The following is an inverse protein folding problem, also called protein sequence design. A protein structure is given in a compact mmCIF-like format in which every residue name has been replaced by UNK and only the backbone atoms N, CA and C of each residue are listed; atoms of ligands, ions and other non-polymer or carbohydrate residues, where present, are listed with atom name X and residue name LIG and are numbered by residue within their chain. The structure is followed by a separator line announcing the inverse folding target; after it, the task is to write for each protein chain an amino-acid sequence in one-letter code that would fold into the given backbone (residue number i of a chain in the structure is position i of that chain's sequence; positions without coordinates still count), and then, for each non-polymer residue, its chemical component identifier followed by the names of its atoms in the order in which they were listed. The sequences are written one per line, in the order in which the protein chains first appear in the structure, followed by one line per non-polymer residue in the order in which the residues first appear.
data_IF_564106087228
#
_entry.id   IF_564106087228
#
_cell.length_a   1.000
_cell.length_b   1.000
_cell.length_c   1.000
_cell.angle_alpha   90.00
_cell.angle_beta   90.00
_cell.angle_gamma   90.00
#
_symmetry.space_group_name_H-M   'P 1'
#
loop_
_entity.id
_entity.type
_entity.pdbx_description
1 polymer ?
#
# COMPACT_ATOMS: atom_id res chain seq x y z
N UNK A 1 -16.40 10.76 -18.27
CA UNK A 1 -15.65 11.55 -17.73
C UNK A 1 -14.49 11.48 -16.91
N UNK A 2 -13.46 11.41 -16.91
CA UNK A 2 -11.84 10.82 -16.52
C UNK A 2 -12.33 11.69 -15.03
N UNK A 3 -12.62 11.03 -13.55
CA UNK A 3 -12.57 11.19 -12.45
C UNK A 3 -11.27 10.98 -11.89
N UNK A 4 -10.19 11.80 -12.91
CA UNK A 4 -8.75 10.61 -12.34
C UNK A 4 -7.62 12.03 -11.44
N UNK A 5 -7.86 13.22 -11.33
CA UNK A 5 -7.18 14.11 -10.24
C UNK A 5 -7.69 14.95 -9.17
N UNK A 6 -8.75 14.00 -8.48
CA UNK A 6 -9.22 14.64 -7.57
C UNK A 6 -8.63 14.37 -6.03
N UNK A 7 -7.80 15.96 -5.32
CA UNK A 7 -7.31 15.84 -4.21
C UNK A 7 -7.97 16.15 -2.88
N UNK A 8 -7.97 15.87 -2.01
CA UNK A 8 -8.75 16.13 -0.83
C UNK A 8 -8.22 17.56 -0.06
N UNK A 9 -8.36 18.27 0.80
CA UNK A 9 -7.57 18.69 2.11
C UNK A 9 -8.60 18.69 3.04
N UNK A 10 -8.26 17.67 4.36
CA UNK A 10 -8.89 17.92 5.47
C UNK A 10 -7.90 18.16 6.44
N UNK A 11 -9.13 19.28 6.95
CA UNK A 11 -9.11 20.69 7.73
C UNK A 11 -7.83 21.04 7.61
N UNK A 12 -7.56 21.75 6.62
CA UNK A 12 -6.19 22.44 6.21
C UNK A 12 -4.73 21.61 6.17
N UNK A 13 -5.08 20.08 6.89
CA UNK A 13 -3.81 20.01 7.28
C UNK A 13 -3.03 18.66 5.82
N UNK A 14 -4.46 18.44 5.62
CA UNK A 14 -3.96 17.05 5.24
C UNK A 14 -4.29 16.87 3.72
N UNK A 15 -3.56 16.75 2.74
CA UNK A 15 -3.70 16.62 1.51
C UNK A 15 -3.64 14.91 1.04
N UNK A 16 -4.75 14.22 0.72
CA UNK A 16 -4.89 13.41 0.38
C UNK A 16 -5.34 13.12 -1.16
N UNK A 17 -4.51 12.13 -1.68
CA UNK A 17 -4.76 12.10 -2.67
C UNK A 17 -5.14 10.02 -2.71
N UNK A 18 -6.56 10.02 -3.66
CA UNK A 18 -6.84 8.87 -3.32
C UNK A 18 -5.81 7.63 -4.70
N UNK A 19 -5.47 8.44 -5.49
CA UNK A 19 -5.34 7.80 -6.84
C UNK A 19 -3.75 7.07 -6.76
N UNK A 20 -3.13 7.91 -5.95
CA UNK A 20 -1.62 7.15 -5.36
C UNK A 20 -1.23 7.12 -4.31
N UNK A 21 -3.06 6.62 -3.05
CA UNK A 21 -3.10 6.33 -1.79
C UNK A 21 -1.80 7.55 -1.10
N UNK A 22 -1.92 8.45 -0.99
CA UNK A 22 -1.00 9.20 -0.49
C UNK A 22 -1.47 9.78 0.25
N UNK A 23 -0.89 10.68 1.37
CA UNK A 23 -1.57 11.83 2.46
C UNK A 23 -0.20 12.43 2.60
N UNK A 24 -0.35 13.91 2.27
CA UNK A 24 0.48 14.73 2.94
C UNK A 24 0.38 15.35 4.10
N UNK A 25 1.41 15.83 5.14
CA UNK A 25 0.81 16.53 6.30
C UNK A 25 1.34 17.86 5.99
N UNK A 26 0.79 18.86 5.71
CA UNK A 26 1.49 20.55 5.60
C UNK A 26 1.79 21.14 6.59
N UNK A 27 1.82 20.66 7.90
CA UNK A 27 1.96 21.08 9.01
C UNK A 27 3.76 20.88 9.72
N UNK A 28 4.07 19.70 8.92
CA UNK A 28 5.53 19.25 9.42
C UNK A 28 6.42 18.73 8.31
N UNK A 29 6.61 19.74 7.48
CA UNK A 29 7.40 19.61 6.02
C UNK A 29 7.17 19.06 5.15
N UNK A 30 6.00 18.89 4.98
CA UNK A 30 5.35 17.98 3.95
C UNK A 30 5.82 16.17 4.15
N UNK A 31 5.42 15.77 5.52
CA UNK A 31 5.75 14.40 5.64
C UNK A 31 4.80 14.16 4.23
N UNK A 32 5.08 13.15 3.48
CA UNK A 32 4.34 11.95 3.08
C UNK A 32 4.17 11.01 3.52
N UNK A 33 2.73 10.57 3.76
CA UNK A 33 2.56 9.00 4.43
C UNK A 33 1.56 8.54 3.60
N UNK A 34 2.33 6.68 3.12
CA UNK A 34 1.71 5.74 2.52
C UNK A 34 0.62 5.45 3.12
N UNK A 35 -0.81 5.30 2.61
CA UNK A 35 -1.93 4.76 2.64
C UNK A 35 -1.51 3.49 2.49
N UNK A 36 -2.45 2.53 3.20
CA UNK A 36 -2.42 1.21 2.79
C UNK A 36 -3.79 1.19 1.90
N UNK A 37 -3.71 0.08 1.03
CA UNK A 37 -5.25 0.11 -0.27
C UNK A 37 -6.40 0.21 0.99
N UNK A 38 -6.48 -0.30 1.79
CA UNK A 38 -7.96 -0.23 2.74
C UNK A 38 -8.41 0.79 2.99
N UNK A 39 -6.65 1.44 4.33
CA UNK A 39 -7.35 2.87 4.55
C UNK A 39 -7.57 3.95 3.76
N UNK A 40 -6.86 4.00 2.41
CA UNK A 40 -7.00 4.77 1.54
C UNK A 40 -8.44 4.78 1.01
N UNK A 41 -9.10 3.81 0.79
CA UNK A 41 -10.66 2.89 0.29
C UNK A 41 -11.69 3.64 1.04
N UNK A 42 -11.17 3.49 2.58
CA UNK A 42 -11.90 4.05 3.83
C UNK A 42 -12.13 5.67 3.67
N UNK A 43 -10.92 5.98 3.61
CA UNK A 43 -10.67 7.70 3.83
C UNK A 43 -11.70 8.05 2.39
N UNK A 44 -11.27 7.97 1.19
CA UNK A 44 -12.28 8.11 0.24
C UNK A 44 -13.70 7.84 0.30
N UNK A 45 -13.95 6.72 0.76
CA UNK A 45 -15.45 7.10 0.82
C UNK A 45 -16.25 8.01 2.04
N UNK A 46 -15.13 8.10 3.04
CA UNK A 46 -15.58 9.01 4.36
C UNK A 46 -15.36 10.92 3.57
N UNK A 47 -14.43 11.04 2.76
CA UNK A 47 -14.36 12.45 2.12
C UNK A 47 -15.37 13.04 1.19
N UNK A 48 -16.02 11.72 0.46
CA UNK A 48 -16.82 12.16 -0.59
C UNK A 48 -18.43 12.23 0.17
N UNK A 49 -18.88 11.59 1.32
CA UNK A 49 -19.50 11.83 2.63
C UNK A 49 -19.23 12.67 4.07
N UNK A 50 -18.38 13.86 3.66
CA UNK A 50 -18.48 14.44 5.15
C UNK A 50 -19.28 14.42 6.09
N UNK A 51 -19.15 14.39 7.43
CA UNK A 51 -20.56 14.49 8.49
C UNK A 51 -21.41 13.73 8.22
N UNK A 52 -21.83 12.52 7.33
CA UNK A 52 -22.20 11.50 6.84
C UNK A 52 -21.73 10.80 7.98
N UNK A 53 -22.81 9.60 8.40
CA UNK A 53 -22.59 8.54 9.12
C UNK A 53 -22.66 7.46 7.96
N UNK A 54 -21.29 6.78 7.28
CA UNK A 54 -20.89 5.67 6.99
C UNK A 54 -20.87 4.31 7.70
N UNK A 55 -21.85 3.63 7.52
CA UNK A 55 -22.46 2.11 8.19
C UNK A 55 -20.70 0.83 8.18
N UNK A 56 -21.03 0.33 8.64
CA UNK A 56 -19.66 -1.00 8.92
C UNK A 56 -20.63 -1.53 8.07
N UNK A 57 -21.40 -2.09 7.31
CA UNK A 57 -21.75 -2.27 6.01
C UNK A 57 -21.43 -2.69 4.59
N UNK A 58 -21.62 -0.67 4.58
CA UNK A 58 -21.21 -0.17 3.38
C UNK A 58 -19.96 -0.14 3.33
N UNK A 59 -18.95 0.04 4.29
CA UNK A 59 -17.28 0.30 4.74
C UNK A 59 -16.99 -1.14 3.84
N UNK A 60 -17.42 -2.40 4.90
CA UNK A 60 -17.23 -3.51 4.49
C UNK A 60 -17.54 -3.76 2.80
N UNK A 61 -18.58 -3.32 2.45
CA UNK A 61 -18.72 -3.74 1.03
C UNK A 61 -18.16 -3.00 0.00
N UNK A 62 -17.68 -1.81 0.02
CA UNK A 62 -16.78 -1.11 -0.80
C UNK A 62 -14.98 -1.68 -0.62
N UNK A 63 -14.80 -1.75 0.74
CA UNK A 63 -13.42 -1.77 0.88
C UNK A 63 -12.88 -3.13 0.68
N UNK A 64 -13.74 -3.98 1.12
CA UNK A 64 -13.19 -5.61 0.73
C UNK A 64 -14.32 -6.45 -0.01
N UNK A 65 -15.67 -6.48 0.03
CA UNK A 65 -16.14 -7.46 -1.00
C UNK A 65 -16.22 -6.90 -1.82
N UNK A 66 -16.40 -5.66 -2.42
CA UNK A 66 -16.32 -5.42 -4.03
C UNK A 66 -15.10 -5.75 -4.68
N UNK A 67 -14.11 -5.50 -3.75
CA UNK A 67 -12.73 -5.84 -3.70
C UNK A 67 -11.90 -7.54 -4.04
N UNK A 68 -13.47 -8.43 -3.72
CA UNK A 68 -13.38 -9.62 -3.30
C UNK A 68 -12.92 -10.26 -2.07
N UNK A 69 -12.51 -9.76 -0.80
CA UNK A 69 -12.47 -10.44 0.16
C UNK A 69 -13.81 -10.15 1.54
N UNK A 70 -13.77 -10.99 1.62
CA UNK A 70 -14.59 -11.13 3.21
C UNK A 70 -13.72 -11.07 4.25
N UNK A 71 -13.82 -10.12 5.22
CA UNK A 71 -13.59 -10.34 6.06
C UNK A 71 -14.73 -9.87 7.18
N UNK A 72 -14.13 -10.07 8.58
CA UNK A 72 -14.64 -9.74 9.64
C UNK A 72 -14.63 -8.60 9.94
N UNK A 73 -15.11 -8.09 11.26
CA UNK A 73 -15.44 -6.42 11.91
C UNK A 73 -14.12 -6.27 12.66
N UNK A 74 -13.40 -7.21 13.63
CA UNK A 74 -11.60 -7.02 13.45
C UNK A 74 -10.32 -5.75 12.45
N UNK A 75 -11.28 -6.58 11.40
CA UNK A 75 -10.41 -5.86 9.76
C UNK A 75 -10.98 -4.72 9.82
N UNK A 76 -11.80 -4.29 10.01
CA UNK A 76 -12.85 -3.14 9.49
C UNK A 76 -11.85 -1.95 10.77
N UNK A 77 -11.90 -2.54 12.26
CA UNK A 77 -11.76 -2.02 13.43
C UNK A 77 -10.35 -1.79 13.03
N UNK A 78 -9.14 -2.20 12.86
CA UNK A 78 -7.99 -2.10 12.71
C UNK A 78 -7.32 -1.37 11.62
N UNK A 79 -8.10 -1.86 10.60
CA UNK A 79 -7.85 -0.45 9.15
C UNK A 79 -8.20 1.32 9.46
N UNK A 80 -9.49 1.15 10.36
CA UNK A 80 -9.77 2.45 11.12
C UNK A 80 -8.55 3.17 11.93
N UNK A 81 -8.22 2.42 13.09
CA UNK A 81 -7.16 2.16 13.75
C UNK A 81 -5.90 2.74 13.64
N UNK A 82 -5.41 2.05 11.85
CA UNK A 82 -3.96 2.31 11.42
C UNK A 82 -4.46 3.73 10.80
N UNK A 83 -5.79 4.09 10.04
CA UNK A 83 -5.94 5.05 9.54
C UNK A 83 -6.00 6.33 10.28
N UNK A 84 -6.82 6.27 11.79
CA UNK A 84 -6.88 7.07 12.58
C UNK A 84 -5.15 7.69 13.28
N UNK A 85 -4.03 6.24 13.16
CA UNK A 85 -2.72 6.52 13.36
C UNK A 85 -1.77 8.03 12.46
N UNK A 86 -2.08 7.44 11.08
CA UNK A 86 -1.72 7.95 10.05
C UNK A 86 -1.90 9.58 9.90
N UNK A 87 -3.39 9.97 10.18
CA UNK A 87 -4.09 10.90 10.72
C UNK A 87 -3.60 11.96 11.78
N UNK A 88 -2.66 11.30 12.82
CA UNK A 88 -2.47 12.19 14.24
C UNK A 88 -3.73 12.23 14.97
N UNK A 89 -4.62 11.25 14.67
CA UNK A 89 -6.44 11.48 15.67
C UNK A 89 -6.44 10.53 16.39
N UNK A 90 -7.13 11.38 17.13
CA UNK A 90 -7.28 10.70 19.12
C UNK A 90 -8.56 10.13 18.95
N UNK A 91 -8.72 8.75 19.71
CA UNK A 91 -9.67 8.28 20.04
C UNK A 91 -10.80 8.82 20.83
N UNK A 92 -9.99 9.28 21.66
CA UNK A 92 -10.67 10.12 22.92
C UNK A 92 -11.46 11.55 22.18
N UNK A 93 -10.86 12.03 21.88
CA UNK A 93 -11.07 13.41 21.51
C UNK A 93 -10.91 13.34 19.35
N UNK A 94 -11.62 12.65 18.71
CA UNK A 94 -11.46 12.64 17.61
C UNK A 94 -11.92 14.00 16.73
N UNK A 95 -10.88 14.40 16.21
CA UNK A 95 -10.99 15.89 14.69
C UNK A 95 -11.29 15.39 13.65
N UNK A 96 -10.81 14.02 12.87
CA UNK A 96 -11.06 13.71 11.84
C UNK A 96 -12.33 12.16 11.90
N UNK A 97 -12.08 11.19 12.53
CA UNK A 97 -13.08 10.36 12.25
C UNK A 97 -13.68 10.07 13.79
N UNK A 98 -14.88 10.31 13.75
CA UNK A 98 -15.86 10.02 14.60
C UNK A 98 -16.14 7.94 14.68
N UNK A 99 -16.20 7.77 16.09
CA UNK A 99 -17.29 6.09 15.92
C UNK A 99 -18.70 6.54 16.39
N UNK A 100 -19.39 6.21 15.36
CA UNK A 100 -20.54 6.32 15.74
C UNK A 100 -21.01 4.77 16.23
N UNK A 101 -21.20 4.39 18.00
CA UNK A 101 -21.28 3.33 18.46
C UNK A 101 -22.57 2.48 17.16
N UNK A 102 -22.50 1.42 17.45
CA UNK A 102 -23.59 0.20 16.37
C UNK A 102 -24.05 0.54 14.88
N UNK A 103 -23.36 1.66 14.58
CA UNK A 103 -24.04 2.28 13.15
C UNK A 103 -22.52 2.47 12.66
N UNK A 104 -21.44 2.40 12.60
CA UNK A 104 -20.27 2.69 11.92
C UNK A 104 -19.31 4.43 12.11
N UNK A 105 -18.86 4.86 11.20
CA UNK A 105 -18.25 5.95 10.97
C UNK A 105 -18.63 7.08 10.42
N UNK A 106 -17.92 8.63 10.50
CA UNK A 106 -18.43 9.67 9.97
C UNK A 106 -16.86 10.62 10.26
N UNK A 107 -16.21 10.78 9.12
CA UNK A 107 -15.88 12.08 9.01
C UNK A 107 -16.19 13.38 9.16
N UNK A 108 -15.76 13.94 10.65
CA UNK A 108 -16.01 15.39 11.07
C UNK A 108 -15.15 16.42 10.75
N UNK A 109 -13.98 15.85 10.36
CA UNK A 109 -13.50 17.09 9.68
C UNK A 109 -13.79 17.93 8.55
N UNK A 110 -13.53 19.42 7.96
CA UNK A 110 -13.76 19.63 6.73
C UNK A 110 -12.70 19.51 5.59
N UNK A 111 -13.18 19.52 4.47
CA UNK A 111 -13.24 18.23 3.49
C UNK A 111 -13.33 19.88 2.13
N UNK A 112 -11.97 20.17 1.48
CA UNK A 112 -11.86 20.73 0.30
C UNK A 112 -11.77 19.75 -0.79
N UNK A 113 -11.95 20.18 -1.98
CA UNK A 113 -11.71 19.40 -3.11
C UNK A 113 -10.82 20.16 -3.97
N UNK A 114 -9.45 19.89 -4.36
CA UNK A 114 -8.78 20.28 -5.69
C UNK A 114 -9.20 19.49 -6.89
N UNK A 115 -9.89 19.86 -7.79
CA UNK A 115 -10.22 19.36 -8.97
C UNK A 115 -9.11 20.26 -9.63
N UNK A 116 -8.19 19.34 -10.24
CA UNK A 116 -7.06 20.21 -11.77
C UNK A 116 -7.69 20.98 -12.59
N UNK A 117 -8.12 21.52 -13.21
CA UNK A 117 -8.60 21.93 -14.08
C UNK A 117 -7.53 21.77 -15.21
N UNK A 118 -7.85 21.50 -16.57
CA UNK A 118 -7.08 21.30 -17.39
C UNK A 118 -6.79 22.69 -18.17
N UNK A 119 -5.01 23.47 -17.09
CA UNK A 119 -5.58 24.28 -17.89
C UNK A 119 -4.69 25.03 -18.92
N UNK A 120 -5.31 25.84 -19.93
CA UNK A 120 -5.09 26.30 -20.84
C UNK A 120 -4.39 27.85 -20.66
N UNK A 121 -3.22 28.46 -20.93
CA UNK A 121 -2.32 29.21 -21.97
C UNK A 121 -1.95 30.32 -20.75
N UNK A 122 -0.83 30.33 -20.05
CA UNK A 122 -0.08 31.91 -20.62
C UNK A 122 -0.45 33.10 -20.09
N UNK A 123 0.55 33.46 -19.56
CA UNK A 123 0.65 35.04 -19.27
C UNK A 123 2.22 35.49 -18.55
N UNK A 124 3.46 35.35 -18.67
CA UNK A 124 4.30 36.09 -18.75
C UNK A 124 4.57 37.49 -17.17
N UNK A 125 5.45 37.09 -16.79
CA UNK A 125 7.09 37.89 -17.69
C UNK A 125 7.81 38.14 -16.08
N UNK A 126 8.70 37.92 -15.79
CA UNK A 126 9.86 38.47 -15.32
C UNK A 126 11.04 37.76 -14.87
N UNK A 127 12.19 37.53 -15.84
CA UNK A 127 13.77 37.68 -15.62
C UNK A 127 14.29 38.45 -14.80
N UNK A 128 15.30 38.48 -14.37
CA UNK A 128 17.00 38.99 -14.25
C UNK A 128 17.53 39.01 -13.05
N UNK A 129 18.54 38.20 -13.31
CA UNK A 129 19.90 37.79 -12.71
C UNK A 129 20.19 39.17 -11.35
N UNK A 130 20.95 38.38 -10.60
CA UNK A 130 22.63 38.21 -11.02
C UNK A 130 22.85 37.40 -9.66
N UNK A 131 24.34 36.42 -10.20
CA UNK A 131 25.15 36.07 -9.31
C UNK A 131 26.38 36.62 -9.92
N UNK A 132 27.60 36.76 -9.70
CA UNK A 132 28.53 35.70 -8.50
C UNK A 132 29.69 36.96 -7.83
N UNK A 133 30.23 36.27 -6.61
CA UNK A 133 31.51 36.14 -6.70
C UNK A 133 32.33 35.43 -5.72
N UNK A 134 33.29 35.24 -5.96
CA UNK A 134 34.23 33.87 -4.81
C UNK A 134 35.05 33.77 -4.30
N UNK A 135 35.53 33.90 -3.61
CA UNK A 135 37.27 32.99 -3.44
C UNK A 135 37.96 33.94 -2.11
N UNK A 136 38.59 33.55 -0.99
CA UNK A 136 39.95 33.17 -0.54
C UNK A 136 39.65 33.32 0.80
N UNK A 137 40.88 31.53 1.33
CA UNK A 137 41.74 31.78 1.82
C UNK A 137 42.18 32.19 3.16
N UNK A 138 42.46 30.79 4.38
CA UNK A 138 43.37 29.99 4.43
C UNK A 138 44.19 30.72 5.34
N UNK A 139 44.09 29.93 6.97
CA UNK A 139 45.20 29.40 7.65
C UNK A 139 46.18 30.27 8.58
N UNK A 140 46.06 30.36 9.68
CA UNK A 140 47.17 29.36 10.68
C UNK A 140 46.54 29.90 12.57
N UNK A 141 47.21 28.72 12.95
CA UNK A 141 47.63 28.78 14.69
C UNK A 141 48.79 29.03 14.92
N UNK A 142 49.25 29.59 15.67
CA UNK A 142 49.69 29.13 17.13
C UNK A 142 49.45 30.03 18.44
N UNK A 143 49.27 29.47 19.80
CA UNK A 143 49.94 29.16 20.58
C UNK A 143 50.31 29.87 21.60
N UNK A 144 50.19 29.54 23.21
CA UNK A 144 51.49 29.53 24.16
C UNK A 144 50.54 30.61 25.68
N UNK A 145 50.32 29.50 26.44
CA UNK A 145 50.40 29.62 28.24
C UNK A 145 50.41 31.14 28.87
N UNK A 146 50.12 31.21 30.34
CA UNK A 146 49.77 30.59 31.50
C UNK A 146 48.77 31.53 32.35
N UNK A 147 48.22 31.02 33.48
CA UNK A 147 48.63 30.31 34.29
C UNK A 147 47.18 30.73 35.41
N UNK A 148 47.84 29.27 36.65
CA UNK A 148 46.83 29.58 38.10
C UNK A 148 45.07 29.06 38.42
N UNK A 149 45.04 27.48 39.49
CA UNK A 149 44.50 27.67 40.43
C UNK A 149 43.22 27.26 40.35
N UNK A 150 42.40 25.71 40.40
CA UNK A 150 43.10 25.15 41.31
C UNK A 150 41.94 24.71 42.16
N UNK A 151 41.58 23.34 42.06
CA UNK A 151 40.36 22.42 42.93
C UNK A 151 40.57 21.22 42.53
N UNK A 152 41.26 20.20 43.65
CA UNK A 152 40.91 18.92 43.80
C UNK A 152 39.54 18.42 44.20
N UNK A 153 39.40 17.25 42.77
CA UNK A 153 38.25 16.53 42.73
C UNK A 153 38.72 15.17 42.15
N UNK A 154 39.01 14.24 43.40
CA UNK A 154 39.25 12.72 43.02
C UNK A 154 37.78 11.87 42.02
N UNK A 155 37.56 11.92 41.20
CA UNK A 155 36.65 11.52 40.37
C UNK A 155 37.13 9.80 40.14
N UNK A 156 37.09 8.64 40.47
CA UNK A 156 37.56 7.50 40.14
C UNK A 156 36.65 7.13 39.20
N UNK A 157 37.23 7.18 38.21
CA UNK A 157 36.50 6.56 36.77
C UNK A 157 37.03 4.71 36.66
N UNK A 158 35.64 4.32 37.64
CA UNK A 158 35.49 2.95 37.38
C UNK A 158 35.95 2.69 35.82
N UNK A 159 36.86 1.87 35.68
CA UNK A 159 37.16 1.18 34.31
C UNK A 159 36.07 0.15 34.10
N UNK A 160 35.41 0.35 33.21
CA UNK A 160 34.25 -0.74 32.69
C UNK A 160 35.51 -2.04 32.23
N UNK A 161 35.49 -3.09 32.76
CA UNK A 161 36.24 -4.20 32.14
C UNK A 161 35.38 -5.26 31.66
N UNK A 162 35.19 -5.03 30.28
CA UNK A 162 34.24 -5.99 29.60
C UNK A 162 34.62 -7.49 29.78
N UNK A 163 33.61 -8.09 30.66
CA UNK A 163 33.60 -9.63 30.57
C UNK A 163 33.41 -10.35 29.24
N UNK A 164 34.54 -10.78 28.89
CA UNK A 164 34.14 -11.91 27.83
C UNK A 164 32.90 -12.67 27.30
N UNK A 165 31.80 -12.99 28.71
CA UNK A 165 30.74 -13.19 28.90
C UNK A 165 29.36 -12.41 27.79
N UNK A 166 29.89 -11.00 28.59
CA UNK A 166 29.15 -9.87 28.22
C UNK A 166 29.26 -9.26 26.50
N UNK A 167 30.55 -9.52 26.03
CA UNK A 167 30.91 -9.85 24.63
C UNK A 167 29.96 -11.06 23.78
N UNK A 168 30.34 -11.88 24.53
CA UNK A 168 29.41 -13.19 23.97
C UNK A 168 27.86 -13.16 23.75
N UNK A 169 27.53 -12.66 24.64
CA UNK A 169 25.85 -12.54 24.69
C UNK A 169 25.72 -11.26 23.80
N UNK A 170 26.63 -10.28 23.38
CA UNK A 170 26.13 -8.49 22.53
C UNK A 170 26.49 -9.62 21.09
N UNK A 171 27.59 -10.13 21.05
CA UNK A 171 27.76 -11.35 19.57
C UNK A 171 26.21 -11.57 19.40
N UNK A 172 26.07 -12.71 19.84
CA UNK A 172 24.82 -13.53 19.93
C UNK A 172 23.39 -12.70 19.45
N UNK A 173 23.31 -11.60 20.52
CA UNK A 173 22.15 -11.29 20.29
C UNK A 173 21.90 -10.38 18.80
N UNK A 174 23.35 -9.87 18.35
CA UNK A 174 23.15 -9.38 17.00
C UNK A 174 22.90 -10.26 15.78
N UNK A 175 24.06 -11.14 16.02
CA UNK A 175 24.40 -13.04 14.69
C UNK A 175 23.00 -13.67 15.17
N UNK A 176 22.47 -13.79 15.99
CA UNK A 176 20.92 -14.60 15.84
C UNK A 176 19.83 -13.80 14.48
N UNK A 177 19.61 -13.02 15.03
CA UNK A 177 18.61 -12.57 14.00
C UNK A 177 19.16 -12.17 12.56
N UNK A 178 20.43 -11.70 12.21
CA UNK A 178 21.28 -11.62 11.11
C UNK A 178 21.03 -13.20 10.22
N UNK A 179 21.47 -14.04 11.37
CA UNK A 179 21.10 -15.68 10.77
C UNK A 179 19.90 -15.96 10.61
N UNK A 180 18.86 -15.84 11.13
CA UNK A 180 17.80 -16.41 11.17
C UNK A 180 17.42 -15.56 9.44
N UNK A 181 17.34 -13.97 9.86
CA UNK A 181 17.07 -13.28 8.62
C UNK A 181 17.59 -14.45 7.04
N UNK A 182 19.16 -14.55 7.28
CA UNK A 182 19.90 -15.43 6.07
C UNK A 182 19.30 -16.57 5.98
N UNK A 183 18.84 -17.10 6.91
CA UNK A 183 18.39 -18.97 6.73
C UNK A 183 16.57 -19.11 6.53
N UNK A 184 15.80 -18.20 6.63
CA UNK A 184 14.78 -17.94 6.38
C UNK A 184 14.72 -17.62 4.92
N UNK A 185 14.53 -18.16 3.77
CA UNK A 185 14.10 -17.95 2.33
C UNK A 185 12.58 -18.28 2.82
N UNK A 186 11.33 -17.00 2.69
CA UNK A 186 10.04 -17.92 2.74
C UNK A 186 9.73 -19.25 1.16
N UNK A 187 9.37 -20.31 1.67
CA UNK A 187 9.26 -20.79 0.98
C UNK A 187 8.45 -20.67 -0.50
N UNK A 188 8.73 -20.97 -2.06
CA UNK A 188 8.05 -20.29 -2.76
C UNK A 188 6.79 -21.39 -2.58
N UNK A 189 5.76 -20.56 -3.10
CA UNK A 189 4.17 -20.59 -3.41
C UNK A 189 4.55 -21.71 -4.39
N UNK A 190 3.93 -22.97 -3.89
CA UNK A 190 3.84 -23.98 -5.04
C UNK A 190 2.58 -23.80 -5.47
N UNK A 191 2.35 -24.86 -6.94
CA UNK A 191 1.09 -24.28 -7.45
C UNK A 191 1.02 -25.48 -8.17
N UNK A 192 -0.56 -26.04 -8.09
CA UNK A 192 -1.06 -27.71 -8.86
C UNK A 192 -1.18 -27.34 -10.11
N UNK A 193 -0.84 -27.94 -11.24
CA UNK A 193 -1.33 -27.88 -12.49
C UNK A 193 -3.15 -28.41 -12.52
N UNK A 194 -4.03 -27.77 -13.11
CA UNK A 194 -5.35 -28.55 -13.35
C UNK A 194 -5.41 -28.47 -14.82
N UNK A 195 -4.84 -28.01 -15.99
CA UNK A 195 -4.84 -28.13 -17.13
C UNK A 195 -3.75 -27.43 -17.85
N UNK A 196 -3.36 -27.60 -18.93
CA UNK A 196 -3.28 -27.26 -19.82
C UNK A 196 -3.87 -26.94 -21.49
N UNK A 197 -4.37 -25.73 -22.01
CA UNK A 197 -5.11 -25.26 -22.91
C UNK A 197 -4.45 -24.29 -23.95
N UNK A 198 -4.51 -24.65 -25.14
CA UNK A 198 -3.38 -24.28 -25.84
C UNK A 198 -2.23 -23.82 -25.50
N UNK A 199 -1.06 -24.42 -25.28
CA UNK A 199 -0.27 -24.15 -24.24
C UNK A 199 -0.12 -23.39 -23.15
N UNK A 200 -1.15 -22.98 -23.19
CA UNK A 200 -1.30 -22.24 -21.28
C UNK A 200 -1.59 -23.06 -20.10
N UNK A 201 -0.82 -22.92 -19.07
CA UNK A 201 -1.00 -23.62 -17.97
C UNK A 201 -1.99 -22.95 -17.10
N UNK A 202 -2.95 -24.06 -17.17
CA UNK A 202 -3.95 -23.75 -15.87
C UNK A 202 -3.38 -24.37 -14.49
N UNK A 203 -3.40 -23.54 -13.00
CA UNK A 203 -2.72 -24.08 -12.16
C UNK A 203 -3.23 -23.59 -11.03
N UNK A 204 -3.61 -23.94 -9.76
CA UNK A 204 -4.19 -23.15 -8.60
C UNK A 204 -2.97 -24.06 -6.57
N UNK A 205 -2.96 -22.78 -6.38
CA UNK A 205 -2.92 -23.63 -5.40
C UNK A 205 -2.37 -25.18 -4.68
N UNK A 206 -1.49 -25.47 -4.39
CA UNK A 206 -1.69 -26.99 -3.81
C UNK A 206 -2.13 -26.98 -2.85
N UNK A 207 -2.63 -26.25 -1.55
CA UNK A 207 -3.44 -26.40 -0.52
C UNK A 207 -4.73 -25.57 -0.65
N UNK A 208 -5.06 -25.58 -1.85
CA UNK A 208 -6.68 -25.03 -2.44
C UNK A 208 -7.62 -26.30 -2.68
N UNK A 209 -8.43 -26.04 -2.34
CA UNK A 209 -9.84 -27.14 -2.91
C UNK A 209 -9.54 -27.70 -4.34
N UNK A 210 -11.03 -28.84 -4.27
CA UNK A 210 -11.09 -29.09 -5.83
C UNK A 210 -11.86 -27.88 -6.66
N UNK A 211 -11.75 -27.91 -7.76
CA UNK A 211 -11.92 -26.97 -9.02
C UNK A 211 -12.47 -27.45 -10.16
N UNK A 212 -12.39 -29.10 -9.86
CA UNK A 212 -12.75 -30.13 -11.05
C UNK A 212 -14.31 -29.44 -11.57
N UNK A 213 -15.15 -28.87 -11.00
CA UNK A 213 -16.58 -28.74 -11.45
C UNK A 213 -16.50 -27.53 -12.41
N UNK A 214 -15.40 -26.28 -11.68
CA UNK A 214 -15.03 -25.13 -12.51
C UNK A 214 -14.42 -25.13 -13.85
N UNK A 215 -13.82 -26.43 -14.32
CA UNK A 215 -12.58 -26.62 -15.57
C UNK A 215 -13.45 -26.17 -16.56
N UNK A 216 -14.68 -26.68 -17.11
CA UNK A 216 -15.88 -26.29 -18.13
C UNK A 216 -15.69 -24.70 -18.13
N UNK A 217 -15.52 -24.18 -17.09
CA UNK A 217 -15.79 -21.85 -17.02
C UNK A 217 -14.61 -22.01 -17.84
N UNK A 218 -13.45 -22.42 -16.86
CA UNK A 218 -12.26 -21.99 -16.90
C UNK A 218 -11.43 -21.84 -18.25
N UNK A 219 -11.70 -23.24 -18.86
CA UNK A 219 -12.01 -23.14 -20.61
C UNK A 219 -12.55 -22.54 -21.39
N UNK A 220 -13.56 -22.34 -21.60
CA UNK A 220 -14.79 -21.04 -22.06
C UNK A 220 -13.75 -20.22 -21.68
N UNK A 221 -13.29 -19.44 -20.59
CA UNK A 221 -12.87 -18.37 -20.45
C UNK A 221 -11.63 -18.00 -21.30
N UNK A 222 -10.59 -18.94 -20.82
CA UNK A 222 -9.37 -19.33 -21.95
C UNK A 222 -9.42 -19.14 -23.10
N UNK A 223 -10.41 -19.84 -23.75
CA UNK A 223 -10.74 -19.78 -25.57
C UNK A 223 -11.36 -17.99 -25.61
N UNK A 224 -12.00 -17.64 -24.45
CA UNK A 224 -12.52 -16.52 -25.05
C UNK A 224 -11.42 -15.01 -25.19
N UNK A 225 -10.36 -15.13 -24.13
CA UNK A 225 -9.57 -14.76 -23.77
C UNK A 225 -8.78 -14.45 -24.98
N UNK A 226 -8.32 -15.33 -25.62
CA UNK A 226 -7.77 -15.17 -27.39
C UNK A 226 -8.41 -14.46 -28.07
N UNK A 227 -9.89 -14.21 -27.96
CA UNK A 227 -11.08 -13.99 -28.81
C UNK A 227 -10.93 -12.18 -28.48
N UNK A 228 -10.79 -11.63 -27.54
CA UNK A 228 -11.10 -10.41 -26.98
C UNK A 228 -9.80 -9.71 -26.95
N UNK A 229 -8.79 -10.23 -26.61
CA UNK A 229 -7.82 -9.47 -26.38
C UNK A 229 -6.84 -9.25 -27.20
N UNK A 230 -6.50 -10.42 -28.71
CA UNK A 230 -6.12 -10.72 -29.92
C UNK A 230 -4.45 -11.83 -29.55
N UNK A 231 -4.05 -12.37 -30.79
CA UNK A 231 -3.36 -13.37 -30.94
C UNK A 231 -1.93 -12.94 -30.18
N UNK A 232 -1.59 -11.96 -30.17
CA UNK A 232 -0.10 -11.27 -29.71
C UNK A 232 0.18 -11.45 -28.30
N UNK A 233 -1.32 -11.06 -27.64
CA UNK A 233 -1.45 -10.39 -26.10
C UNK A 233 -1.61 -12.27 -25.66
N UNK A 234 -1.83 -13.12 -26.37
CA UNK A 234 -2.27 -14.74 -25.70
C UNK A 234 -1.15 -14.91 -25.79
N UNK A 235 -0.16 -15.47 -27.14
CA UNK A 235 0.98 -15.92 -27.26
C UNK A 235 1.77 -15.54 -26.26
N UNK A 236 1.70 -14.42 -25.30
CA UNK A 236 2.25 -13.97 -24.44
C UNK A 236 2.30 -14.56 -22.99
N UNK A 237 0.64 -15.16 -22.99
CA UNK A 237 -0.01 -16.16 -21.62
C UNK A 237 1.12 -16.91 -20.94
N UNK A 238 1.39 -17.00 -20.35
CA UNK A 238 2.10 -17.77 -19.54
C UNK A 238 1.53 -18.94 -18.65
N UNK A 239 0.74 -18.26 -17.83
CA UNK A 239 -0.25 -18.90 -16.88
C UNK A 239 -1.71 -17.95 -16.51
N UNK A 240 -2.62 -19.23 -16.23
CA UNK A 240 -3.57 -18.84 -15.60
C UNK A 240 -3.89 -19.57 -13.81
N UNK A 241 -3.88 -18.50 -13.20
CA UNK A 241 -4.00 -18.96 -11.56
C UNK A 241 -5.28 -19.00 -11.14
N UNK A 242 -5.73 -19.99 -11.00
CA UNK A 242 -7.53 -20.08 -10.71
C UNK A 242 -7.42 -20.48 -9.10
N UNK A 243 -8.00 -19.38 -8.46
CA UNK A 243 -8.27 -19.64 -7.11
C UNK A 243 -10.06 -18.50 -6.78
N UNK A 244 -10.54 -19.55 -5.43
CA UNK A 244 -11.82 -19.56 -4.93
C UNK A 244 -12.56 -20.67 -5.30
N UNK A 245 -13.64 -20.45 -5.69
CA UNK A 245 -15.14 -21.74 -6.12
C UNK A 245 -15.96 -21.63 -5.38
N UNK A 246 -15.05 -21.53 -3.64
CA UNK A 246 -16.48 -21.62 -2.63
C UNK A 246 -16.97 -20.04 -3.18
N UNK A 247 -18.73 -20.41 -2.60
CA UNK A 247 -19.46 -19.14 -2.66
C UNK A 247 -19.90 -18.84 -4.46
N UNK A 248 -19.56 -19.90 -5.10
CA UNK A 248 -20.25 -19.31 -6.36
C UNK A 248 -19.92 -18.92 -7.34
N UNK A 249 -18.14 -18.34 -7.19
CA UNK A 249 -17.52 -17.16 -7.55
C UNK A 249 -15.92 -17.84 -7.78
N UNK A 250 -15.56 -17.73 -8.83
CA UNK A 250 -14.07 -18.15 -8.72
C UNK A 250 -12.86 -17.09 -9.62
N UNK A 251 -11.90 -16.52 -9.26
CA UNK A 251 -11.23 -15.47 -9.63
C UNK A 251 -10.08 -16.12 -10.55
N UNK A 252 -9.84 -15.85 -11.55
CA UNK A 252 -8.76 -16.30 -12.78
C UNK A 252 -8.17 -15.09 -12.90
N UNK A 253 -6.55 -15.14 -12.58
CA UNK A 253 -5.40 -14.54 -12.62
C UNK A 253 -4.49 -14.79 -14.11
N UNK A 254 -4.92 -14.17 -14.93
CA UNK A 254 -4.12 -13.83 -16.19
C UNK A 254 -2.31 -13.29 -15.94
N UNK A 255 -1.31 -14.40 -16.40
CA UNK A 255 0.20 -14.54 -15.91
C UNK A 255 0.45 -14.44 -17.29
N UNK A 256 1.21 -13.33 -17.60
CA UNK A 256 1.88 -13.03 -19.17
C UNK A 256 3.61 -12.85 -18.85
N UNK A 257 3.94 -13.03 -19.91
CA UNK A 257 5.39 -13.22 -19.89
C UNK A 257 5.94 -11.64 -19.11
N UNK A 258 7.50 -11.29 -18.73
CA UNK A 258 7.72 -10.39 -17.58
C UNK A 258 7.50 -8.87 -18.57
N UNK A 259 7.96 -9.03 -20.20
CA UNK A 259 7.35 -7.70 -20.64
C UNK A 259 6.50 -7.81 -21.16
N UNK A 260 4.99 -8.23 -20.44
CA UNK A 260 3.86 -8.37 -20.70
C UNK A 260 3.21 -7.73 -19.67
N UNK A 261 3.77 -8.10 -18.21
CA UNK A 261 3.28 -7.94 -17.37
C UNK A 261 2.89 -6.92 -16.79
N UNK A 262 2.49 -5.71 -17.49
CA UNK A 262 1.24 -4.90 -17.01
C UNK A 262 0.28 -5.20 -18.30
N UNK A 263 0.07 -6.02 -18.47
CA UNK A 263 -1.12 -6.38 -19.23
C UNK A 263 -2.11 -7.91 -18.11
N UNK A 264 -1.31 -7.85 -17.27
CA UNK A 264 -1.75 -9.15 -16.21
C UNK A 264 -3.19 -8.68 -15.74
N UNK A 265 -4.45 -9.31 -15.58
CA UNK A 265 -5.11 -8.94 -15.46
C UNK A 265 -6.00 -10.27 -14.46
N UNK A 266 -6.92 -10.09 -13.46
CA UNK A 266 -8.18 -10.62 -12.72
C UNK A 266 -9.18 -10.84 -13.83
N UNK A 267 -9.91 -11.93 -13.85
CA UNK A 267 -11.35 -11.90 -14.58
C UNK A 267 -12.01 -12.70 -12.95
N UNK A 268 -13.37 -12.03 -12.49
CA UNK A 268 -14.06 -12.70 -11.75
C UNK A 268 -15.16 -13.70 -12.81
N UNK A 269 -15.46 -15.08 -12.44
CA UNK A 269 -16.37 -16.04 -13.31
C UNK A 269 -17.42 -16.43 -11.65
N UNK A 270 -18.91 -16.65 -12.27
CA UNK A 270 -19.76 -16.76 -11.53
C UNK A 270 -20.40 -18.35 -11.83
N UNK A 271 -20.59 -19.35 -11.03
CA UNK A 271 -21.39 -20.59 -11.54
C UNK A 271 -22.73 -20.34 -11.86
N UNK A 272 -23.65 -18.97 -11.49
CA UNK A 272 -25.18 -19.74 -11.65
C UNK A 272 -25.44 -18.63 -12.91
N UNK A 273 -24.19 -18.43 -14.10
CA UNK A 273 -24.60 -17.49 -15.32
C UNK A 273 -25.28 -18.17 -16.30
N UNK A 274 -26.26 -18.54 -15.99
CA UNK A 274 -26.95 -19.04 -17.66
C UNK A 274 -26.43 -18.54 -18.92
N UNK A 275 -26.13 -17.24 -18.76
CA UNK A 275 -25.38 -16.76 -20.24
C UNK A 275 -23.91 -16.78 -20.13
N UNK A 276 -23.39 -18.04 -20.87
CA UNK A 276 -21.61 -18.14 -20.66
C UNK A 276 -21.30 -16.81 -21.31
N UNK A 277 -21.76 -16.46 -22.29
CA UNK A 277 -21.70 -14.63 -23.21
C UNK A 277 -20.57 -13.95 -22.33
N UNK A 278 -21.24 -13.44 -20.97
CA UNK A 278 -21.11 -12.40 -19.94
C UNK A 278 -20.12 -12.73 -18.70
N UNK A 279 -19.46 -14.18 -18.89
CA UNK A 279 -18.87 -14.71 -18.08
C UNK A 279 -17.22 -14.06 -17.69
N UNK A 280 -16.48 -13.78 -18.92
CA UNK A 280 -15.38 -13.60 -19.25
C UNK A 280 -14.86 -12.71 -19.94
N UNK A 281 -15.94 -11.27 -19.70
CA UNK A 281 -15.48 -9.86 -20.05
C UNK A 281 -14.39 -9.11 -19.24
#
# INVERSE_FOLDING_TARGET
MSKFDTKFILANRFIFDPTSNLLVDTEMGEEEIRLGSNESRILFMLVQHPNNVITRHELHNYVWREQGFEVDDSSLTQAISTLRKMLKDSTKAPQFIKTVPKRGYQLIAHVDCLVSEPNKEKSKTAETLTEPSTISSRVDEPKVTHHAGGSDTKTARKKFRFDVTTTILLISALLLPLITYLLTAPPASKFRRLAVIDEVTISAPVNHPDLSSWLPSIETCVKKYRTIHGEELFLNLKQVIATGGENNQLMLNYIHTTRFSGKNITLRIFANTNDTEKVCQ
#
